data_IF_207426353769
#
_entry.id   IF_207426353769
#
_cell.length_a   1.000
_cell.length_b   1.000
_cell.length_c   1.000
_cell.angle_alpha   90.00
_cell.angle_beta   90.00
_cell.angle_gamma   90.00
#
_symmetry.space_group_name_H-M   'P 1'
#
loop_
_entity.id
_entity.type
_entity.pdbx_description
1 polymer ?
#
# COMPACT_ATOMS: atom_id res chain seq x y z
N UNK A 1 -1.91 -3.68 -17.75
CA UNK A 1 -1.48 -3.71 -16.20
C UNK A 1 -0.13 -4.38 -16.38
N UNK A 2 0.94 -4.08 -15.24
CA UNK A 2 1.75 -4.78 -15.65
C UNK A 2 1.68 -6.40 -15.02
N UNK A 3 2.04 -7.20 -15.77
CA UNK A 3 1.29 -8.49 -15.99
C UNK A 3 1.27 -9.23 -14.17
N UNK A 4 -0.24 -9.83 -14.02
CA UNK A 4 0.29 -10.16 -12.47
C UNK A 4 1.10 -11.65 -13.08
N UNK A 5 2.48 -11.52 -12.02
CA UNK A 5 3.05 -13.18 -11.77
C UNK A 5 2.23 -13.97 -11.13
N UNK A 6 2.53 -14.94 -11.58
CA UNK A 6 1.98 -16.66 -10.66
C UNK A 6 2.07 -16.25 -9.14
N UNK A 7 3.06 -15.37 -8.47
CA UNK A 7 3.47 -15.13 -7.37
C UNK A 7 2.77 -14.19 -6.69
N UNK A 8 2.72 -13.00 -7.81
CA UNK A 8 1.31 -12.29 -7.03
C UNK A 8 0.35 -13.07 -6.92
N UNK A 9 -0.37 -13.89 -7.62
CA UNK A 9 -1.73 -14.56 -7.68
C UNK A 9 -1.33 -15.15 -6.06
N UNK A 10 -0.35 -16.13 -6.24
CA UNK A 10 -0.21 -17.02 -4.50
C UNK A 10 -0.46 -16.13 -3.94
N UNK A 11 0.56 -15.29 -3.71
CA UNK A 11 0.46 -14.20 -2.78
C UNK A 11 -1.44 -13.74 -2.31
N UNK A 12 -2.35 -13.51 -3.38
CA UNK A 12 -3.24 -13.04 -3.32
C UNK A 12 -4.17 -14.19 -2.47
N UNK A 13 -3.87 -15.32 -2.99
CA UNK A 13 -4.52 -16.33 -2.51
C UNK A 13 -4.11 -16.70 -0.95
N UNK A 14 -2.79 -16.54 -0.93
CA UNK A 14 -2.65 -16.21 0.91
C UNK A 14 -3.49 -15.29 1.68
N UNK A 15 -3.36 -13.94 0.82
CA UNK A 15 -4.12 -13.12 1.64
C UNK A 15 -5.63 -13.36 1.75
N UNK A 16 -5.93 -14.07 0.54
CA UNK A 16 -7.81 -14.26 1.11
C UNK A 16 -7.90 -15.29 1.91
N UNK A 17 -6.83 -16.58 2.04
CA UNK A 17 -7.23 -17.27 2.78
C UNK A 17 -7.19 -16.85 4.82
N UNK A 18 -6.07 -15.90 4.67
CA UNK A 18 -5.74 -14.80 5.79
C UNK A 18 -7.09 -14.43 6.43
N UNK A 19 -8.17 -13.45 5.40
CA UNK A 19 -9.05 -12.47 5.74
C UNK A 19 -10.51 -13.81 5.86
N UNK A 20 -10.45 -14.93 5.04
CA UNK A 20 -11.60 -15.30 5.26
C UNK A 20 -12.55 -15.26 6.46
N UNK A 21 -13.79 -15.20 6.35
CA UNK A 21 -15.07 -14.92 6.91
C UNK A 21 -15.14 -13.74 7.38
N UNK A 22 -14.23 -12.77 6.32
CA UNK A 22 -14.12 -11.01 7.36
C UNK A 22 -15.30 -10.15 5.78
N UNK A 23 -15.82 -11.41 4.33
CA UNK A 23 -16.67 -10.86 3.53
C UNK A 23 -16.33 -9.29 2.56
N UNK A 24 -14.99 -9.82 2.62
CA UNK A 24 -13.52 -8.85 2.31
C UNK A 24 -13.00 -9.48 0.56
N UNK A 25 -13.22 -8.55 -0.23
CA UNK A 25 -12.39 -9.33 -1.56
C UNK A 25 -10.91 -8.67 -1.66
N UNK A 26 -9.66 -9.58 -1.74
CA UNK A 26 -8.56 -8.89 -2.14
C UNK A 26 -8.41 -8.45 -3.51
N UNK A 27 -8.27 -7.11 -3.89
CA UNK A 27 -7.77 -6.44 -4.84
C UNK A 27 -6.45 -6.60 -5.51
N UNK A 28 -5.56 -6.47 -4.52
CA UNK A 28 -4.38 -6.63 -4.72
C UNK A 28 -3.78 -7.24 -3.82
N UNK A 29 -2.47 -7.44 -3.74
CA UNK A 29 -1.78 -7.73 -2.64
C UNK A 29 0.15 -7.82 -3.07
N UNK A 30 1.27 -6.99 -2.04
CA UNK A 30 2.25 -6.82 -2.82
C UNK A 30 3.42 -6.61 -1.58
N UNK A 31 4.40 -7.77 -2.13
CA UNK A 31 5.28 -7.25 -0.89
C UNK A 31 5.81 -6.30 -0.49
N UNK A 32 6.52 -5.63 0.95
CA UNK A 32 6.82 -4.13 1.01
C UNK A 32 7.97 -4.86 2.32
N UNK A 33 9.14 -3.71 2.04
CA UNK A 33 9.85 -3.78 3.42
C UNK A 33 9.39 -2.59 4.44
N UNK A 34 9.04 -2.57 5.78
CA UNK A 34 8.36 -1.53 6.97
C UNK A 34 9.67 -1.52 7.40
N UNK A 35 10.07 -0.07 7.36
CA UNK A 35 10.44 0.49 8.43
C UNK A 35 9.94 1.62 9.59
N UNK A 36 10.35 1.68 10.87
CA UNK A 36 9.75 3.60 11.42
C UNK A 36 10.13 3.90 10.55
N UNK A 37 9.35 5.27 11.22
CA UNK A 37 9.56 6.77 10.18
C UNK A 37 10.66 7.16 10.71
N UNK A 38 11.78 8.14 10.61
CA UNK A 38 12.84 8.89 11.84
C UNK A 38 12.21 10.03 11.80
N UNK A 39 11.91 10.21 13.17
CA UNK A 39 11.26 11.97 13.74
C UNK A 39 12.32 12.34 14.03
N UNK A 40 13.26 13.67 13.85
CA UNK A 40 14.26 13.96 14.08
C UNK A 40 15.02 13.30 15.21
N UNK A 41 16.89 13.09 15.46
CA UNK A 41 17.79 13.36 15.63
C UNK A 41 18.74 12.03 15.64
N UNK A 42 19.91 11.89 14.53
CA UNK A 42 20.52 10.81 14.69
C UNK A 42 21.27 10.79 15.74
N UNK A 43 20.36 9.38 16.70
CA UNK A 43 21.31 9.29 18.04
C UNK A 43 20.95 8.25 18.56
N UNK A 44 21.30 7.34 17.84
CA UNK A 44 22.09 5.88 18.09
C UNK A 44 21.52 4.84 16.97
N UNK A 45 22.46 4.34 16.57
CA UNK A 45 22.99 3.18 15.06
C UNK A 45 21.76 1.89 16.06
N UNK A 46 20.55 1.74 16.59
CA UNK A 46 20.31 0.90 16.81
C UNK A 46 19.62 0.17 15.22
N UNK A 47 20.27 -0.85 15.05
CA UNK A 47 19.94 -1.31 13.77
C UNK A 47 17.91 -1.58 13.82
N UNK A 48 17.42 -0.73 13.21
CA UNK A 48 16.12 -0.74 12.98
C UNK A 48 16.02 -1.49 11.95
N UNK A 49 16.01 -3.08 11.90
CA UNK A 49 15.57 -3.28 10.67
C UNK A 49 14.53 -3.42 10.11
N UNK A 50 14.47 -3.45 8.54
CA UNK A 50 13.25 -3.30 8.06
C UNK A 50 12.59 -4.61 8.04
N UNK A 51 11.03 -4.78 8.46
CA UNK A 51 10.63 -6.07 8.86
C UNK A 51 9.58 -6.16 7.17
N UNK A 52 10.16 -7.32 6.53
CA UNK A 52 9.24 -7.92 5.83
C UNK A 52 7.67 -7.95 5.99
N UNK A 53 6.53 -7.20 4.83
CA UNK A 53 5.56 -7.18 5.15
C UNK A 53 5.23 -7.42 4.00
N UNK A 54 3.68 -7.64 3.92
CA UNK A 54 2.66 -7.31 2.82
C UNK A 54 1.62 -6.46 3.21
N UNK A 55 1.50 -5.79 2.19
CA UNK A 55 0.14 -4.64 1.94
C UNK A 55 -0.56 -5.33 0.97
N UNK A 56 -2.16 -5.62 1.79
CA UNK A 56 -3.27 -6.55 0.43
C UNK A 56 -4.29 -4.70 0.87
N UNK A 57 -4.71 -4.99 -0.71
CA UNK A 57 -6.12 -4.01 -0.42
C UNK A 57 -7.03 -4.65 -0.61
N UNK A 58 -8.53 -4.52 -0.26
CA UNK A 58 -9.49 -5.01 0.03
C UNK A 58 -10.77 -4.51 -0.05
N UNK A 59 -11.83 -4.80 -0.51
CA UNK A 59 -13.15 -4.36 -0.73
C UNK A 59 -13.93 -4.85 -0.28
N UNK A 60 -15.09 -4.44 0.49
CA UNK A 60 -16.11 -4.44 0.54
C UNK A 60 -17.39 -4.47 0.48
N UNK A 61 -18.35 -4.91 -0.01
CA UNK A 61 -19.60 -4.05 -0.72
C UNK A 61 -20.67 -4.11 0.72
N UNK A 62 -21.41 -3.01 0.82
CA UNK A 62 -22.14 -2.74 1.80
C UNK A 62 -23.52 -2.20 1.56
N UNK A 63 -24.58 -3.00 0.74
CA UNK A 63 -25.53 -2.63 -0.22
C UNK A 63 -25.14 -1.67 -1.38
N UNK A 64 -25.89 -0.86 -1.70
CA UNK A 64 -25.29 0.10 -2.51
C UNK A 64 -23.82 1.05 -2.08
N UNK A 65 -23.07 0.74 -1.44
CA UNK A 65 -21.78 1.52 -1.12
C UNK A 65 -20.53 0.24 -0.78
N UNK A 66 -19.05 0.56 -1.55
CA UNK A 66 -18.43 -0.05 -1.61
C UNK A 66 -17.28 0.85 -0.51
N UNK A 67 -16.95 -0.34 0.61
CA UNK A 67 -15.56 0.05 1.33
C UNK A 67 -14.15 -0.58 0.70
N UNK A 68 -13.52 0.33 0.94
CA UNK A 68 -11.60 -0.18 0.61
C UNK A 68 -11.05 0.26 2.17
N UNK A 69 -10.38 -0.95 2.29
CA UNK A 69 -9.20 -1.17 3.36
C UNK A 69 -8.11 -1.50 2.79
N UNK A 70 -7.01 -0.59 3.51
CA UNK A 70 -5.15 -1.66 3.45
C UNK A 70 -5.10 -2.24 4.43
N UNK A 71 -5.12 -3.57 4.31
CA UNK A 71 -4.31 -4.63 5.36
C UNK A 71 -3.13 -4.77 5.13
N UNK A 72 -2.63 -4.41 6.25
CA UNK A 72 -0.85 -4.91 6.83
C UNK A 72 -0.83 -6.26 7.49
N UNK A 73 -0.47 -7.23 6.47
CA UNK A 73 0.01 -8.55 6.87
C UNK A 73 1.34 -8.62 6.93
N UNK A 74 1.69 -9.55 8.07
CA UNK A 74 3.00 -10.33 8.63
C UNK A 74 3.27 -11.85 8.61
N UNK A 75 4.14 -12.66 8.44
CA UNK A 75 4.56 -13.72 8.33
C UNK A 75 4.71 -14.39 9.79
N UNK A 76 4.08 -15.43 10.16
CA UNK A 76 4.01 -15.56 11.53
C UNK A 76 4.79 -17.09 11.16
N UNK A 77 5.34 -18.03 12.16
CA UNK A 77 6.18 -19.59 11.92
C UNK A 77 5.62 -20.15 11.32
N UNK A 78 6.01 -20.52 10.85
CA UNK A 78 5.77 -21.43 9.68
C UNK A 78 4.95 -21.02 8.33
N UNK A 79 5.40 -19.94 8.10
CA UNK A 79 5.35 -19.05 6.96
C UNK A 79 3.73 -17.97 6.08
N UNK A 80 3.11 -18.61 7.37
CA UNK A 80 1.50 -18.15 6.93
C UNK A 80 1.15 -16.68 6.83
N UNK A 81 0.82 -16.18 6.44
CA UNK A 81 -0.09 -14.76 6.41
C UNK A 81 -1.16 -14.65 7.54
N UNK A 82 -0.51 -13.51 8.41
CA UNK A 82 -1.54 -13.20 9.45
C UNK A 82 -2.20 -11.78 9.36
N UNK A 83 -3.60 -11.19 9.67
CA UNK A 83 -3.34 -9.92 9.77
C UNK A 83 -2.93 -9.36 10.72
N UNK A 84 -2.32 -8.22 10.69
CA UNK A 84 -1.15 -7.01 11.46
C UNK A 84 -1.88 -5.85 11.79
N UNK A 85 -2.52 -5.36 10.50
CA UNK A 85 -3.13 -4.11 10.92
C UNK A 85 -3.95 -3.68 10.04
N UNK A 86 -5.15 -3.41 9.93
CA UNK A 86 -6.21 -2.37 9.20
C UNK A 86 -6.59 -1.17 9.41
N UNK A 87 -6.58 -0.30 8.10
CA UNK A 87 -6.27 0.75 7.54
C UNK A 87 -7.94 1.17 6.79
N UNK A 88 -8.88 2.20 6.80
CA UNK A 88 -10.01 2.05 5.94
C UNK A 88 -9.44 3.54 5.23
N UNK A 89 -9.26 2.80 3.86
CA UNK A 89 -9.34 4.10 2.94
C UNK A 89 -9.85 5.14 3.11
N UNK A 90 -10.85 5.12 3.50
CA UNK A 90 -11.56 6.64 3.68
C UNK A 90 -10.95 7.56 4.86
N UNK A 91 -10.09 7.40 4.99
CA UNK A 91 -8.83 7.71 6.27
C UNK A 91 -7.67 8.52 5.79
N UNK A 92 -7.45 7.95 4.99
CA UNK A 92 -6.08 8.03 3.94
C UNK A 92 -5.91 9.93 3.74
N UNK A 93 -5.32 10.86 3.98
CA UNK A 93 -5.28 12.18 3.69
C UNK A 93 -4.05 12.43 3.07
N UNK A 94 -3.02 11.86 2.99
CA UNK A 94 -1.90 11.70 2.18
C UNK A 94 -0.95 10.74 1.92
N UNK A 95 -0.36 10.94 0.49
CA UNK A 95 0.10 10.03 0.07
C UNK A 95 2.22 10.62 -0.11
N UNK A 96 3.19 10.09 0.36
CA UNK A 96 4.49 10.59 0.22
C UNK A 96 5.80 10.42 -0.21
N UNK A 97 5.62 10.38 -1.36
CA UNK A 97 7.44 9.56 -1.80
C UNK A 97 8.37 10.23 -0.43
N UNK A 98 9.39 9.32 -0.21
CA UNK A 98 10.18 9.98 0.70
C UNK A 98 11.91 10.70 -0.40
N UNK A 99 11.85 11.49 -0.10
CA UNK A 99 12.72 12.40 -0.88
C UNK A 99 14.69 12.06 -0.88
N UNK A 100 14.81 11.37 0.69
CA UNK A 100 16.27 11.07 0.90
C UNK A 100 16.37 9.73 0.49
N UNK A 101 15.60 9.00 0.16
CA UNK A 101 15.43 7.48 -0.79
C UNK A 101 15.84 7.76 -2.53
N UNK A 102 17.07 7.50 -2.26
CA UNK A 102 17.61 8.08 -3.86
C UNK A 102 16.89 6.89 -4.95
N UNK A 103 16.53 5.75 -4.18
CA UNK A 103 15.51 4.88 -4.94
C UNK A 103 14.14 5.16 -5.94
N UNK A 104 13.77 6.45 -4.94
CA UNK A 104 12.28 6.93 -5.18
C UNK A 104 11.43 5.53 -4.99
N UNK A 105 11.57 4.44 -4.30
CA UNK A 105 10.82 3.47 -3.97
C UNK A 105 10.02 3.16 -2.17
N UNK A 106 10.56 4.23 -1.85
CA UNK A 106 10.17 4.41 0.01
C UNK A 106 8.80 5.31 -0.28
N UNK A 107 7.94 5.33 0.72
CA UNK A 107 6.57 6.27 0.77
C UNK A 107 6.24 6.20 2.28
N UNK A 108 5.82 6.91 2.74
CA UNK A 108 4.65 7.22 3.99
C UNK A 108 2.71 6.82 3.29
N UNK A 109 2.18 6.36 4.08
CA UNK A 109 0.79 6.47 4.24
C UNK A 109 -0.10 7.44 5.31
N UNK A 110 -0.49 8.77 5.14
CA UNK A 110 -0.51 9.26 6.37
C UNK A 110 -2.44 8.96 6.26
N UNK A 111 -3.14 8.78 7.75
CA UNK A 111 -3.97 8.47 7.81
C UNK A 111 -4.80 9.60 8.61
N UNK A 112 -5.99 10.53 8.77
CA UNK A 112 -6.41 11.36 9.51
C UNK A 112 -6.96 10.73 11.08
N UNK A 113 -7.46 9.87 10.90
CA UNK A 113 -7.68 8.84 12.39
C UNK A 113 -7.12 8.23 13.12
N UNK A 114 -5.68 8.18 13.28
CA UNK A 114 -4.51 7.57 13.83
C UNK A 114 -4.58 8.67 15.47
N UNK A 115 -4.83 7.54 16.34
CA UNK A 115 -5.26 8.26 18.02
C UNK A 115 -3.61 9.16 18.11
N UNK A 116 -2.45 9.14 17.97
CA UNK A 116 -1.37 9.37 18.09
C UNK A 116 -0.99 10.20 16.21
N UNK A 117 -0.69 11.08 16.47
CA UNK A 117 0.13 11.95 15.09
C UNK A 117 1.38 12.05 15.76
N UNK A 118 1.68 12.15 17.04
CA UNK A 118 3.12 11.87 17.15
C UNK A 118 4.12 11.51 16.77
N UNK A 119 3.84 10.13 16.52
CA UNK A 119 4.52 8.90 16.41
C UNK A 119 4.36 9.28 14.44
N UNK A 120 5.50 9.21 13.68
CA UNK A 120 6.11 9.55 12.93
C UNK A 120 5.66 7.98 11.78
N UNK A 121 4.43 8.25 10.60
CA UNK A 121 4.03 7.11 9.99
C UNK A 121 4.91 5.85 9.75
N UNK A 122 4.87 4.90 9.30
CA UNK A 122 5.53 3.86 8.54
C UNK A 122 5.92 4.24 7.54
N UNK A 123 7.21 4.18 7.31
CA UNK A 123 7.86 3.59 5.75
C UNK A 123 7.33 2.66 5.32
N UNK A 124 7.73 2.71 4.13
CA UNK A 124 7.02 1.20 3.02
C UNK A 124 8.15 1.57 1.89
N UNK A 125 8.95 0.63 2.12
CA UNK A 125 9.81 0.30 0.75
C UNK A 125 9.50 -0.95 0.09
N UNK A 126 9.36 -0.31 -0.99
CA UNK A 126 8.87 -1.47 -2.43
C UNK A 126 10.45 -1.70 -2.68
N UNK A 127 10.24 -3.05 -4.16
CA UNK A 127 11.49 -3.74 -4.72
C UNK A 127 11.97 -2.79 -5.71
N UNK A 128 11.12 -2.06 -6.47
CA UNK A 128 11.47 -1.38 -7.34
C UNK A 128 10.15 -0.17 -7.08
N UNK A 129 10.54 0.66 -8.28
CA UNK A 129 9.66 2.39 -8.90
C UNK A 129 8.16 1.36 -9.71
N UNK A 130 8.25 0.17 -10.71
CA UNK A 130 6.82 -0.27 -10.88
C UNK A 130 6.54 -0.92 -9.56
N UNK A 131 6.25 -1.43 -8.99
CA UNK A 131 5.96 -2.15 -7.52
C UNK A 131 5.06 -0.74 -6.80
N UNK A 132 5.67 0.43 -6.10
CA UNK A 132 5.35 1.40 -5.75
C UNK A 132 4.04 2.30 -6.92
N UNK A 133 4.74 2.32 -8.15
CA UNK A 133 3.76 2.58 -8.65
C UNK A 133 2.50 1.83 -8.88
N UNK A 134 2.44 0.44 -8.91
CA UNK A 134 0.91 -0.40 -9.34
C UNK A 134 0.34 0.19 -8.07
N UNK A 135 1.41 -0.21 -6.66
CA UNK A 135 0.19 -0.40 -5.18
C UNK A 135 -0.45 1.63 -5.47
N UNK A 136 0.61 2.35 -5.71
CA UNK A 136 0.07 4.29 -5.15
C UNK A 136 -1.23 4.07 -6.46
N UNK A 137 -1.45 4.33 -7.83
CA UNK A 137 -1.67 4.29 -8.65
C UNK A 137 -3.61 3.12 -8.24
N UNK A 138 -3.37 2.07 -7.75
CA UNK A 138 -4.39 1.42 -6.97
C UNK A 138 -4.86 1.87 -5.96
N UNK A 139 -4.04 2.67 -4.88
CA UNK A 139 -5.02 3.04 -3.73
C UNK A 139 -5.95 4.27 -4.22
N UNK A 140 -4.41 5.35 -5.43
CA UNK A 140 -5.22 6.71 -6.12
C UNK A 140 -6.67 6.30 -6.56
N UNK A 141 -6.43 5.51 -7.27
CA UNK A 141 -7.99 4.63 -8.54
C UNK A 141 -9.02 4.53 -7.29
N UNK A 142 -8.92 3.27 -6.54
CA UNK A 142 -9.55 2.95 -5.18
C UNK A 142 -10.34 4.38 -4.47
N UNK A 143 -9.25 5.07 -4.34
CA UNK A 143 -9.79 6.57 -3.58
C UNK A 143 -10.76 7.15 -4.44
N UNK A 144 -10.45 7.77 -5.80
CA UNK A 144 -11.42 8.40 -6.62
C UNK A 144 -13.09 7.50 -6.86
N UNK A 145 -12.58 6.00 -7.54
CA UNK A 145 -13.47 5.58 -7.33
C UNK A 145 -14.94 5.16 -6.53
N UNK A 146 -14.02 5.02 -5.46
CA UNK A 146 -15.25 4.46 -4.19
C UNK A 146 -15.06 5.54 -3.09
N UNK A 147 -14.48 6.62 -3.00
CA UNK A 147 -14.27 7.86 -1.95
C UNK A 147 -14.43 9.35 -2.52
N UNK A 148 -14.78 9.08 -4.35
CA UNK A 148 -15.31 10.32 -4.78
C UNK A 148 -13.82 11.31 -4.80
N UNK A 149 -12.69 10.91 -3.73
CA UNK A 149 -11.56 12.31 -3.60
C UNK A 149 -10.47 11.39 -3.57
N UNK A 150 -9.44 12.07 -4.03
CA UNK A 150 -7.62 11.58 -4.11
C UNK A 150 -7.38 12.16 -2.73
N UNK A 151 -5.88 11.10 -2.03
CA UNK A 151 -5.25 12.15 -0.91
C UNK A 151 -5.27 13.35 -1.88
N UNK A 152 -3.92 13.82 -0.55
CA UNK A 152 -2.79 14.86 -1.24
C UNK A 152 -1.76 13.79 -1.42
N UNK A 153 -0.96 14.21 -2.43
CA UNK A 153 0.15 13.66 -3.25
C UNK A 153 1.59 14.67 -3.14
N UNK A 154 2.24 13.66 -2.43
CA UNK A 154 3.27 14.90 -2.12
C UNK A 154 4.71 14.09 -2.73
N UNK A 155 5.75 14.49 -3.27
CA UNK A 155 7.25 13.81 -3.91
C UNK A 155 7.06 13.04 -4.60
N UNK A 156 5.83 12.84 -5.57
CA UNK A 156 5.43 12.06 -6.77
C UNK A 156 5.82 12.82 -8.11
N UNK A 157 6.33 12.37 -8.73
CA UNK A 157 6.46 12.76 -10.10
C UNK A 157 5.24 12.07 -10.83
N UNK A 158 4.21 13.04 -10.92
CA UNK A 158 3.14 12.89 -11.08
C UNK A 158 2.63 12.42 -12.76
N UNK A 159 3.90 13.48 -13.79
CA UNK A 159 4.04 13.25 -15.18
C UNK A 159 4.53 11.74 -15.63
N UNK A 160 5.81 11.27 -14.70
CA UNK A 160 6.11 10.15 -14.52
C UNK A 160 5.16 8.54 -14.10
N UNK A 161 4.49 8.94 -13.31
CA UNK A 161 3.31 8.14 -12.67
C UNK A 161 2.54 7.88 -14.22
N UNK A 162 1.94 9.06 -14.52
CA UNK A 162 0.78 8.96 -15.56
C UNK A 162 1.44 8.23 -17.17
N UNK A 163 2.62 8.34 -17.47
CA UNK A 163 3.69 7.86 -18.58
C UNK A 163 3.61 6.39 -18.40
N UNK A 164 3.93 6.02 -17.11
CA UNK A 164 3.88 4.19 -16.27
C UNK A 164 2.56 4.04 -16.87
N UNK A 165 1.91 4.96 -15.97
CA UNK A 165 0.12 4.37 -16.25
C UNK A 165 -0.45 4.28 -17.34
N UNK A 166 -0.08 4.81 -18.36
CA UNK A 166 -0.45 5.04 -20.01
C UNK A 166 0.83 3.82 -20.49
N UNK A 167 1.42 3.27 -20.52
CA UNK A 167 2.32 2.29 -20.54
C UNK A 167 1.48 0.96 -20.14
N UNK A 168 1.42 0.76 -18.97
CA UNK A 168 1.26 -0.37 -18.24
C UNK A 168 -0.28 -0.94 -17.72
N UNK A 169 -1.65 0.40 -18.10
CA UNK A 169 -2.50 -0.23 -18.40
C UNK A 169 -3.35 -0.56 -19.55
N UNK A 170 -3.83 -1.67 -19.46
CA UNK A 170 -4.22 -2.63 -21.27
C UNK A 170 -4.98 -1.30 -21.47
N UNK A 171 -4.85 -0.74 -22.68
CA UNK A 171 -5.91 -0.12 -23.76
C UNK A 171 -7.01 -0.99 -23.60
N UNK A 172 -8.40 -0.98 -23.40
CA UNK A 172 -9.42 -1.56 -23.54
C UNK A 172 -9.57 -1.63 -24.65
N UNK A 173 -9.64 -2.64 -25.62
CA UNK A 173 -9.74 -2.70 -27.06
C UNK A 173 -11.04 -2.98 -26.73
N UNK A 174 -11.59 -2.09 -27.49
CA UNK A 174 -13.36 -1.95 -27.40
C UNK A 174 -13.59 -2.86 -28.94
#
# INVERSE_FOLDING_TARGET
MAKSSADDEELRRACEAAIEGTKQKIVMSIRVAKSRGIWGKSGKLGRHMAKPRVLALSMKSKGQRTKAFLRVMKYSTGGVLEPAKLYKLKHLSKVEVITNDPSGCTFTLGFDNLRSQSVAPPQWTMRNIDDRNRLLLCILNICKDVLGRLPKVVGIDVVEMALWAKENTPSVTT
#
